data_IF_351704593928
#
_entry.id   IF_351704593928
#
_cell.length_a   1.000
_cell.length_b   1.000
_cell.length_c   1.000
_cell.angle_alpha   90.00
_cell.angle_beta   90.00
_cell.angle_gamma   90.00
#
_symmetry.space_group_name_H-M   'P 1'
#
loop_
_entity.id
_entity.type
_entity.pdbx_description
1 polymer ?
#
# COMPACT_ATOMS: atom_id res chain seq x y z
N UNK A 1 8.09 24.68 -10.59
CA UNK A 1 8.10 23.07 -10.39
C UNK A 1 8.82 23.24 -8.97
N UNK A 2 8.12 22.74 -7.93
CA UNK A 2 8.95 22.64 -6.59
C UNK A 2 9.68 21.71 -7.06
N UNK A 3 10.35 21.54 -5.77
CA UNK A 3 12.12 20.92 -6.08
C UNK A 3 11.76 19.93 -4.67
N UNK A 4 11.26 18.90 -4.89
CA UNK A 4 11.07 18.07 -3.57
C UNK A 4 12.75 17.03 -3.12
N UNK A 5 12.96 16.98 -1.98
CA UNK A 5 13.89 16.09 -1.68
C UNK A 5 13.48 15.35 -0.34
N UNK A 6 14.61 14.28 -0.31
CA UNK A 6 14.68 13.43 0.99
C UNK A 6 15.44 13.39 1.63
N UNK A 7 15.18 13.64 3.14
CA UNK A 7 16.05 13.10 3.78
C UNK A 7 15.56 12.89 5.14
N UNK A 8 16.45 11.66 5.75
CA UNK A 8 15.82 10.86 7.24
C UNK A 8 14.19 10.97 7.64
N UNK A 9 13.42 10.33 6.40
CA UNK A 9 12.25 10.19 6.75
C UNK A 9 11.06 11.43 6.28
N UNK A 10 11.76 12.31 5.92
CA UNK A 10 11.37 13.64 5.17
C UNK A 10 11.19 14.00 4.45
N UNK A 11 9.99 14.81 3.74
CA UNK A 11 10.64 15.52 2.49
C UNK A 11 10.65 17.06 2.65
N UNK A 12 10.97 17.87 1.86
CA UNK A 12 11.13 18.72 1.74
C UNK A 12 11.25 19.49 0.94
N UNK A 13 10.55 20.27 0.51
CA UNK A 13 9.89 21.93 -0.51
C UNK A 13 10.64 23.08 0.22
N UNK A 14 10.75 23.69 -1.54
CA UNK A 14 11.78 24.87 -1.72
C UNK A 14 10.36 25.11 -2.30
N UNK A 15 9.56 26.24 -1.00
CA UNK A 15 8.92 27.79 -1.64
C UNK A 15 9.25 28.73 -2.33
N UNK A 16 9.26 28.97 -3.28
CA UNK A 16 9.70 30.10 -4.20
C UNK A 16 9.23 31.35 -4.21
N UNK A 17 7.49 31.69 -3.66
CA UNK A 17 6.92 32.93 -3.17
C UNK A 17 7.40 33.61 -2.07
N UNK A 18 8.37 34.55 -2.42
CA UNK A 18 8.55 35.27 -1.37
C UNK A 18 7.92 35.75 0.00
N UNK A 19 7.88 35.65 1.05
CA UNK A 19 7.12 35.65 1.82
C UNK A 19 7.43 36.14 3.25
N UNK A 20 6.97 37.34 3.91
CA UNK A 20 7.57 37.30 5.68
C UNK A 20 7.63 36.01 6.20
N UNK A 21 8.48 35.98 7.23
CA UNK A 21 8.39 34.58 8.10
C UNK A 21 6.93 34.42 8.91
N UNK A 22 6.22 35.36 9.54
CA UNK A 22 4.82 34.56 9.47
C UNK A 22 3.94 34.37 8.35
N UNK A 23 3.79 34.64 7.04
CA UNK A 23 3.41 34.82 6.23
C UNK A 23 3.93 32.83 6.05
N UNK A 24 5.03 32.58 5.68
CA UNK A 24 5.68 31.71 5.36
C UNK A 24 5.57 30.31 6.26
N UNK A 25 5.38 30.27 7.54
CA UNK A 25 5.25 29.59 8.75
C UNK A 25 3.95 29.26 8.73
N UNK A 26 2.75 30.13 8.24
CA UNK A 26 1.16 29.73 7.87
C UNK A 26 1.12 29.28 6.76
N UNK A 27 1.49 29.82 6.05
CA UNK A 27 1.43 28.92 4.47
C UNK A 27 1.99 27.36 4.77
N UNK A 28 2.98 27.05 5.51
CA UNK A 28 3.48 25.73 5.50
C UNK A 28 2.70 24.95 6.55
N UNK A 29 2.18 25.63 7.50
CA UNK A 29 0.67 24.68 8.35
C UNK A 29 -0.66 24.99 7.63
N UNK A 30 -0.66 25.22 6.70
CA UNK A 30 -2.23 25.16 6.47
C UNK A 30 -1.75 24.40 5.00
N UNK A 31 -0.79 23.86 4.44
CA UNK A 31 -1.15 22.97 3.64
C UNK A 31 -1.08 21.61 4.31
N UNK A 32 -1.68 20.86 2.89
CA UNK A 32 -2.30 19.33 3.32
C UNK A 32 -1.90 18.04 2.29
N UNK A 33 -1.11 17.48 2.28
CA UNK A 33 -0.97 16.11 1.57
C UNK A 33 -1.99 15.59 1.70
N UNK A 34 -2.37 14.78 0.64
CA UNK A 34 -3.68 13.88 1.27
C UNK A 34 -4.53 14.17 0.46
N UNK A 35 -5.44 13.19 -0.20
CA UNK A 35 -6.78 13.54 -1.09
C UNK A 35 -7.64 12.09 0.34
N UNK A 36 -8.76 12.40 0.05
CA UNK A 36 -9.68 11.65 1.19
C UNK A 36 -9.73 10.38 1.44
N UNK A 37 -8.58 9.27 0.74
CA UNK A 37 -8.80 8.30 0.97
C UNK A 37 -7.72 7.50 1.94
N UNK A 38 -6.62 8.13 1.84
CA UNK A 38 -5.42 7.74 2.80
C UNK A 38 -5.70 7.65 4.49
N UNK A 39 -6.94 8.81 5.02
CA UNK A 39 -6.90 8.85 6.66
C UNK A 39 -5.34 9.47 6.69
N UNK A 40 -4.61 9.74 6.48
CA UNK A 40 -3.41 9.75 6.73
C UNK A 40 -3.12 11.15 6.51
N UNK A 41 -3.53 12.13 7.75
CA UNK A 41 -2.75 14.08 7.35
C UNK A 41 -1.27 13.88 7.34
N UNK A 42 -0.58 13.92 6.53
CA UNK A 42 0.93 14.21 6.25
C UNK A 42 0.53 15.80 7.11
N UNK A 43 1.59 16.35 8.41
CA UNK A 43 1.68 17.48 8.70
C UNK A 43 3.20 17.92 7.95
N UNK A 44 2.92 19.47 7.67
CA UNK A 44 3.97 20.26 7.13
C UNK A 44 4.43 21.35 7.95
N UNK A 45 5.18 21.70 7.84
CA UNK A 45 6.06 23.25 8.89
C UNK A 45 6.96 23.88 8.34
N UNK A 46 7.04 24.79 8.36
CA UNK A 46 8.66 25.69 8.21
C UNK A 46 10.03 24.54 8.83
N UNK A 47 10.60 24.25 7.87
CA UNK A 47 11.93 22.71 8.17
C UNK A 47 12.46 23.53 9.66
N UNK A 48 12.68 22.33 10.50
CA UNK A 48 13.85 21.95 11.30
C UNK A 48 14.75 21.41 10.79
N UNK A 49 15.76 22.19 11.71
CA UNK A 49 17.15 21.24 11.32
C UNK A 49 17.68 20.77 12.30
N UNK A 50 17.86 19.20 12.95
CA UNK A 50 18.54 18.58 13.80
C UNK A 50 19.72 18.33 13.80
N UNK A 51 20.38 18.18 12.75
CA UNK A 51 21.82 17.27 12.67
C UNK A 51 22.93 18.38 11.31
N UNK A 52 23.60 18.58 11.95
CA UNK A 52 24.75 19.20 10.20
C UNK A 52 24.49 18.11 9.06
N UNK A 53 24.15 16.96 8.84
CA UNK A 53 23.89 16.56 7.64
C UNK A 53 22.50 16.38 7.23
N UNK A 54 21.89 16.96 7.70
CA UNK A 54 20.68 17.76 7.31
C UNK A 54 20.48 18.84 6.89
N UNK A 55 21.40 19.64 7.62
CA UNK A 55 21.96 21.05 7.39
C UNK A 55 22.11 20.76 6.13
N UNK A 56 23.27 20.09 5.96
CA UNK A 56 23.96 20.24 4.44
C UNK A 56 23.12 19.44 3.24
N UNK A 57 22.13 18.30 3.54
CA UNK A 57 21.51 17.83 2.50
C UNK A 57 20.75 19.37 2.38
N UNK A 58 20.14 20.17 3.11
CA UNK A 58 19.25 20.92 2.68
C UNK A 58 19.70 21.77 1.69
N UNK A 59 20.98 22.75 2.46
CA UNK A 59 21.71 23.21 1.46
C UNK A 59 22.32 22.79 0.04
N UNK A 60 22.36 21.49 0.13
CA UNK A 60 22.81 20.78 -1.78
C UNK A 60 21.71 21.04 -2.08
N UNK A 61 20.74 20.36 -1.94
CA UNK A 61 19.66 20.51 -2.71
C UNK A 61 18.82 21.58 -3.07
N UNK A 62 18.96 22.91 -2.11
CA UNK A 62 18.48 24.14 -2.37
C UNK A 62 19.44 24.97 -3.94
N UNK A 63 20.74 24.59 -3.78
CA UNK A 63 22.18 24.64 -4.93
C UNK A 63 21.85 24.16 -5.86
N UNK A 64 20.97 22.75 -5.95
CA UNK A 64 20.86 21.86 -7.44
C UNK A 64 19.19 22.66 -7.92
N UNK A 65 18.45 23.10 -7.21
CA UNK A 65 16.69 23.69 -7.85
C UNK A 65 16.69 25.01 -8.04
N UNK A 66 17.80 25.93 -7.68
CA UNK A 66 17.60 27.37 -7.82
C UNK A 66 18.34 27.64 -8.65
N UNK A 67 17.70 28.30 -10.25
CA UNK A 67 18.80 28.98 -11.24
C UNK A 67 19.38 30.08 -11.03
N UNK A 68 21.00 30.01 -11.05
CA UNK A 68 21.59 30.51 -11.16
C UNK A 68 21.56 32.34 -11.63
N UNK A 69 21.27 33.33 -11.10
CA UNK A 69 20.86 34.39 -11.30
C UNK A 69 19.52 34.80 -10.97
N UNK A 70 18.73 34.37 -10.38
CA UNK A 70 17.43 35.04 -9.91
C UNK A 70 17.10 35.85 -8.96
N UNK A 71 17.19 37.25 -9.62
CA UNK A 71 17.19 38.60 -8.76
C UNK A 71 15.83 38.27 -8.34
N UNK A 72 15.84 38.42 -6.53
CA UNK A 72 15.06 38.76 -5.49
C UNK A 72 15.32 39.42 -4.65
N UNK A 73 14.13 40.46 -4.08
CA UNK A 73 14.18 41.62 -2.98
C UNK A 73 14.96 43.21 -3.37
N UNK A 74 14.29 44.18 -3.49
CA UNK A 74 14.66 45.33 -3.95
C UNK A 74 15.41 46.05 -3.13
N UNK A 75 15.59 45.20 -1.94
CA UNK A 75 16.12 46.12 -0.75
C UNK A 75 17.22 45.76 -0.65
N UNK A 76 18.43 45.12 -0.97
CA UNK A 76 19.33 44.40 -0.67
C UNK A 76 19.88 43.87 0.59
N UNK A 77 19.12 42.59 1.04
CA UNK A 77 19.27 41.85 1.57
C UNK A 77 18.84 40.02 1.27
N UNK A 78 17.82 40.31 0.24
CA UNK A 78 17.07 38.70 0.13
C UNK A 78 17.94 37.96 -0.55
N UNK A 79 19.46 38.02 -1.22
CA UNK A 79 19.66 37.21 -2.30
C UNK A 79 20.43 36.29 -1.69
N UNK A 80 20.46 35.77 -0.39
CA UNK A 80 21.67 34.73 0.09
C UNK A 80 20.82 33.80 1.51
N UNK A 81 19.74 33.70 1.67
CA UNK A 81 18.82 33.40 2.59
C UNK A 81 17.98 33.02 2.27
N UNK A 82 17.18 32.01 3.19
CA UNK A 82 16.34 31.45 3.21
C UNK A 82 15.12 31.20 4.74
N UNK A 83 14.04 31.10 5.04
CA UNK A 83 13.43 30.80 6.25
C UNK A 83 13.32 29.64 6.42
N UNK A 84 13.78 29.21 7.91
CA UNK A 84 13.91 27.46 8.36
C UNK A 84 12.84 28.13 9.31
N UNK A 85 11.63 26.79 10.75
CA UNK A 85 11.09 27.30 11.46
C UNK A 85 11.45 27.94 12.65
N UNK A 86 12.60 27.99 12.87
CA UNK A 86 12.96 28.49 14.05
C UNK A 86 12.48 30.33 14.43
N UNK A 87 12.25 30.59 16.05
CA UNK A 87 11.91 31.94 15.79
C UNK A 87 12.50 32.16 17.21
N UNK A 88 12.80 33.22 17.91
CA UNK A 88 12.70 33.25 19.85
C UNK A 88 11.72 34.83 19.68
N UNK A 89 11.03 35.22 18.85
CA UNK A 89 9.80 36.42 19.06
C UNK A 89 8.98 35.70 20.27
N UNK A 90 8.62 34.88 20.81
CA UNK A 90 7.82 35.01 22.25
C UNK A 90 8.79 35.03 23.57
N UNK A 91 10.30 34.69 23.70
CA UNK A 91 10.80 35.19 24.40
C UNK A 91 12.52 35.37 24.06
N UNK A 92 13.10 36.72 24.10
CA UNK A 92 14.47 37.06 23.27
C UNK A 92 15.49 36.19 23.94
N UNK A 93 16.21 35.65 22.38
CA UNK A 93 17.46 34.72 23.06
C UNK A 93 16.79 33.18 23.61
N UNK A 94 15.64 32.92 23.39
CA UNK A 94 15.03 31.70 23.54
C UNK A 94 14.29 30.86 22.00
N UNK A 95 15.18 30.74 21.47
CA UNK A 95 14.50 30.16 20.28
C UNK A 95 14.06 28.46 20.56
N UNK A 96 13.27 28.53 19.33
CA UNK A 96 11.84 27.41 19.38
C UNK A 96 11.45 26.96 18.01
N UNK A 97 11.32 26.16 17.74
CA UNK A 97 11.41 25.67 16.39
C UNK A 97 9.34 25.59 16.08
N UNK A 98 9.04 25.58 14.85
CA UNK A 98 7.61 26.03 14.90
C UNK A 98 7.01 24.78 15.53
N UNK A 99 7.49 23.63 15.63
CA UNK A 99 6.76 22.53 16.76
C UNK A 99 7.02 22.89 18.04
N UNK A 100 7.25 24.05 18.65
CA UNK A 100 7.84 24.05 19.89
C UNK A 100 8.74 24.03 20.45
N UNK A 101 9.41 22.75 20.00
CA UNK A 101 10.96 22.47 20.72
C UNK A 101 11.65 23.28 20.88
N UNK A 102 12.68 23.75 21.87
CA UNK A 102 13.74 24.27 21.65
C UNK A 102 15.22 23.69 20.86
N UNK A 103 15.36 25.46 20.21
CA UNK A 103 16.62 24.49 19.54
C UNK A 103 17.91 24.60 20.02
N UNK A 104 17.86 25.17 21.10
CA UNK A 104 18.76 24.94 22.32
C UNK A 104 19.45 23.18 22.32
N UNK A 105 18.26 22.07 22.38
CA UNK A 105 18.77 20.83 22.49
C UNK A 105 18.86 20.14 21.25
N UNK A 106 19.44 21.15 20.66
CA UNK A 106 19.56 20.17 19.06
C UNK A 106 20.52 20.59 18.39
N UNK A 107 20.70 20.86 17.10
CA UNK A 107 21.83 20.74 16.42
C UNK A 107 21.74 22.54 15.89
N UNK A 108 22.86 23.04 16.06
CA UNK A 108 22.84 24.64 15.61
C UNK A 108 23.74 25.19 14.81
N UNK A 109 23.64 25.83 14.07
CA UNK A 109 24.87 26.49 12.99
C UNK A 109 25.03 27.68 12.97
N UNK A 110 25.14 28.65 13.76
CA UNK A 110 25.32 30.03 13.95
C UNK A 110 26.61 30.53 12.93
N UNK A 111 26.31 31.42 12.11
CA UNK A 111 27.34 32.16 11.25
C UNK A 111 28.49 32.64 12.33
N UNK A 112 29.68 32.73 12.23
CA UNK A 112 30.62 33.92 12.74
C UNK A 112 31.21 35.31 11.91
N UNK A 113 30.17 35.81 12.23
CA UNK A 113 30.12 37.19 11.43
C UNK A 113 30.94 38.35 12.64
N UNK A 114 31.93 38.99 11.69
CA UNK A 114 32.40 40.57 12.60
C UNK A 114 31.26 41.10 13.35
N UNK A 115 30.25 40.91 13.21
CA UNK A 115 29.33 41.33 14.44
C UNK A 115 28.99 40.34 15.51
N UNK A 116 30.06 39.94 16.28
CA UNK A 116 30.57 38.97 17.39
C UNK A 116 29.32 38.78 17.69
N UNK A 117 29.33 37.62 18.38
CA UNK A 117 28.02 37.41 19.78
C UNK A 117 26.63 37.10 19.19
N UNK A 118 26.57 35.98 17.96
CA UNK A 118 25.13 34.95 17.82
C UNK A 118 24.88 34.09 18.21
N UNK A 119 23.91 34.03 19.44
CA UNK A 119 22.74 33.96 18.65
C UNK A 119 21.95 35.40 19.34
N UNK A 120 22.84 36.39 20.09
CA UNK A 120 23.10 37.42 21.19
C UNK A 120 23.10 38.60 20.82
N UNK A 121 22.51 39.61 19.76
CA UNK A 121 22.45 40.84 19.59
C UNK A 121 21.59 41.43 20.27
N UNK A 122 20.46 40.74 20.96
CA UNK A 122 19.76 40.91 22.41
C UNK A 122 19.17 42.06 22.73
N UNK A 123 19.07 42.85 21.70
CA UNK A 123 18.58 44.31 21.67
C UNK A 123 17.73 44.74 20.54
N UNK A 124 17.50 44.25 19.48
CA UNK A 124 16.97 43.78 17.96
C UNK A 124 15.18 43.75 17.70
N UNK A 125 14.79 43.83 16.50
CA UNK A 125 13.58 43.80 16.54
C UNK A 125 13.68 42.46 15.36
N UNK A 126 14.39 41.56 15.60
CA UNK A 126 15.71 40.55 14.58
C UNK A 126 14.87 39.26 15.39
N UNK A 127 14.18 38.56 14.99
CA UNK A 127 13.65 37.20 15.61
C UNK A 127 13.47 36.37 15.00
N UNK A 128 14.14 35.92 14.01
CA UNK A 128 13.62 34.78 12.68
C UNK A 128 14.84 34.32 12.45
N UNK A 129 14.89 32.95 11.98
CA UNK A 129 16.14 31.86 11.53
C UNK A 129 16.07 32.26 10.34
N UNK A 130 17.37 32.53 9.93
CA UNK A 130 17.13 32.10 8.19
C UNK A 130 18.45 31.37 8.01
N UNK A 131 18.70 30.60 7.31
CA UNK A 131 19.69 29.71 6.48
C UNK A 131 20.53 30.32 5.54
N UNK A 132 21.67 30.79 5.12
CA UNK A 132 22.74 31.34 4.25
C UNK A 132 23.19 30.27 2.99
N UNK A 133 22.73 30.40 1.97
CA UNK A 133 22.77 29.58 0.92
C UNK A 133 24.07 30.01 0.42
N UNK A 134 24.67 31.01 0.60
CA UNK A 134 26.06 31.47 -0.14
C UNK A 134 26.19 32.12 -1.09
N UNK A 135 26.92 33.23 -1.47
CA UNK A 135 26.87 34.21 -2.43
C UNK A 135 27.84 33.60 -3.99
N UNK A 136 27.13 33.94 -5.27
CA UNK A 136 27.78 33.68 -6.39
C UNK A 136 27.49 34.65 -7.38
N UNK A 137 28.23 35.59 -7.81
CA UNK A 137 29.92 35.86 -6.79
C UNK A 137 29.57 37.16 -5.83
N UNK A 138 30.47 36.68 -4.28
CA UNK A 138 30.40 37.51 -3.15
C UNK A 138 30.60 38.80 -3.62
N UNK A 139 29.70 39.66 -2.48
CA UNK A 139 29.43 41.05 -2.59
C UNK A 139 31.31 41.38 -1.01
N UNK A 140 31.59 42.14 -1.85
CA UNK A 140 32.39 42.97 0.07
C UNK A 140 31.18 43.22 0.71
N UNK A 141 31.24 42.38 1.86
CA UNK A 141 30.88 42.64 3.56
C UNK A 141 30.64 41.29 4.33
N UNK A 142 31.14 40.11 3.84
CA UNK A 142 30.79 38.72 4.76
C UNK A 142 30.24 38.02 5.85
N UNK A 143 28.99 38.61 4.83
CA UNK A 143 27.48 38.33 5.64
C UNK A 143 27.09 36.78 4.42
N UNK A 144 27.31 35.51 5.06
CA UNK A 144 26.10 34.94 4.64
C UNK A 144 27.41 33.27 4.11
N UNK A 145 27.87 32.67 5.10
CA UNK A 145 28.69 31.37 4.70
C UNK A 145 27.66 30.38 4.43
N UNK A 146 27.71 29.35 3.15
CA UNK A 146 26.67 28.49 2.92
C UNK A 146 26.44 27.57 4.05
N UNK A 147 25.40 27.13 4.28
CA UNK A 147 24.46 26.48 5.54
C UNK A 147 24.41 26.90 6.70
N UNK A 148 25.10 28.36 7.05
CA UNK A 148 25.08 28.95 8.57
C UNK A 148 23.78 29.85 9.03
N UNK A 149 23.39 29.60 10.02
CA UNK A 149 22.35 30.38 10.07
C UNK A 149 22.51 31.56 10.77
N UNK A 150 21.59 32.35 10.61
CA UNK A 150 21.20 33.89 11.31
C UNK A 150 20.24 34.19 11.24
N UNK A 151 20.01 35.23 12.23
CA UNK A 151 18.68 35.84 12.80
C UNK A 151 18.74 37.21 11.65
N UNK A 152 17.83 37.16 11.17
CA UNK A 152 16.90 38.44 10.42
C UNK A 152 15.70 38.57 10.71
N UNK A 153 15.10 40.20 10.68
CA UNK A 153 13.76 41.02 10.70
C UNK A 153 12.82 39.69 10.02
N UNK A 154 11.68 39.72 10.51
CA UNK A 154 10.66 39.33 10.01
C UNK A 154 10.04 40.10 9.01
N UNK A 155 10.11 41.24 8.67
CA UNK A 155 9.51 42.16 7.55
C UNK A 155 10.73 41.62 6.09
N UNK A 156 11.44 41.06 6.34
CA UNK A 156 12.25 40.19 5.12
C UNK A 156 11.04 39.73 4.25
N UNK A 157 11.29 39.89 3.21
CA UNK A 157 10.12 38.60 1.87
C UNK A 157 11.78 37.67 1.37
N UNK A 158 11.46 36.17 1.91
CA UNK A 158 12.46 35.84 1.70
C UNK A 158 11.67 34.24 1.30
N UNK A 159 12.23 32.94 0.22
CA UNK A 159 11.85 31.42 0.03
C UNK A 159 12.47 31.10 1.22
N UNK A 160 11.22 29.79 1.59
CA UNK A 160 10.98 28.75 2.69
C UNK A 160 11.63 28.04 2.25
N UNK A 161 12.04 27.17 3.01
CA UNK A 161 12.53 25.44 3.29
C UNK A 161 10.60 24.92 3.94
N UNK A 162 9.77 23.99 3.29
CA UNK A 162 9.29 23.44 3.67
C UNK A 162 9.17 21.91 4.25
N UNK A 163 8.98 21.52 5.24
CA UNK A 163 9.05 19.97 5.73
C UNK A 163 7.68 19.15 5.65
N UNK A 164 7.75 18.09 5.48
CA UNK A 164 6.68 16.68 5.62
C UNK A 164 6.99 16.05 6.55
N UNK A 165 5.99 15.29 7.10
CA UNK A 165 6.50 14.41 8.44
C UNK A 165 6.39 13.01 7.98
N UNK A 166 6.47 12.91 6.21
CA UNK A 166 6.25 11.74 5.92
C UNK A 166 7.33 11.77 4.21
N UNK A 167 7.63 11.21 3.46
CA UNK A 167 8.18 10.78 2.26
C UNK A 167 6.92 10.70 1.04
N UNK A 168 7.51 11.56 0.26
CA UNK A 168 5.74 12.40 -1.06
C UNK A 168 6.84 12.42 -2.50
N UNK A 169 6.35 11.44 -3.37
CA UNK A 169 6.81 11.23 -4.39
C UNK A 169 6.62 12.21 -5.41
N UNK A 170 6.58 12.08 -6.60
CA UNK A 170 6.18 12.84 -7.36
C UNK A 170 5.35 12.47 -8.53
N UNK A 171 5.00 12.67 -9.56
CA UNK A 171 3.77 12.25 -10.75
C UNK A 171 4.84 11.58 -11.82
N UNK A 172 6.14 11.10 -11.28
CA UNK A 172 6.99 9.91 -12.40
C UNK A 172 7.83 9.61 -11.51
N UNK A 173 8.30 8.30 -12.11
CA UNK A 173 9.06 7.43 -11.28
C UNK A 173 10.40 7.55 -10.42
N UNK A 174 10.09 7.71 -8.92
CA UNK A 174 11.08 7.46 -7.63
C UNK A 174 11.38 6.70 -7.28
N UNK A 175 12.24 6.75 -6.50
CA UNK A 175 13.08 5.74 -5.71
C UNK A 175 12.85 6.87 -3.79
N UNK A 176 11.90 5.91 -3.53
CA UNK A 176 11.94 6.14 -2.22
C UNK A 176 12.33 5.05 -0.92
N UNK A 177 13.00 5.78 -0.20
CA UNK A 177 13.67 5.11 0.94
C UNK A 177 13.28 5.66 2.58
N UNK A 178 12.24 4.93 3.22
CA UNK A 178 12.16 5.12 4.75
C UNK A 178 13.24 5.13 5.68
N UNK A 179 13.18 4.96 6.96
CA UNK A 179 14.17 4.79 8.04
C UNK A 179 13.77 3.67 8.53
N UNK A 180 13.73 3.11 10.08
CA UNK A 180 13.47 1.97 10.73
C UNK A 180 12.54 1.85 11.85
N UNK A 181 12.06 3.21 11.56
CA UNK A 181 10.95 3.41 12.56
C UNK A 181 9.89 4.00 12.06
N UNK A 182 8.14 3.89 12.21
CA UNK A 182 7.17 4.22 11.83
C UNK A 182 7.01 5.14 10.40
N UNK A 183 7.20 4.74 9.25
CA UNK A 183 7.02 5.94 8.23
C UNK A 183 5.81 6.15 7.42
N UNK A 184 5.27 7.11 7.00
CA UNK A 184 4.41 7.36 6.02
C UNK A 184 4.71 7.96 4.46
N UNK A 185 4.60 7.27 3.37
CA UNK A 185 5.32 6.76 2.25
C UNK A 185 4.54 7.23 1.36
N UNK A 186 3.92 8.04 0.18
CA UNK A 186 3.28 8.24 -0.42
C UNK A 186 4.11 8.45 -2.22
N UNK A 187 3.99 7.42 -3.05
CA UNK A 187 4.62 7.34 -4.37
C UNK A 187 4.01 8.58 -5.13
N UNK A 188 2.89 8.91 -5.37
CA UNK A 188 2.37 9.46 -6.33
C UNK A 188 2.12 8.97 -7.41
N UNK A 189 1.63 9.61 -8.24
CA UNK A 189 1.71 8.93 -9.64
C UNK A 189 3.26 8.47 -10.24
N UNK A 190 3.26 7.29 -11.04
CA UNK A 190 4.52 6.59 -11.39
C UNK A 190 5.21 5.47 -11.12
N UNK A 191 5.95 5.06 -11.66
CA UNK A 191 6.18 3.16 -11.41
C UNK A 191 7.87 3.47 -10.33
N UNK A 192 7.00 3.73 -9.52
CA UNK A 192 8.03 3.69 -7.71
C UNK A 192 8.82 2.49 -7.12
N UNK A 193 10.01 2.77 -6.59
CA UNK A 193 10.72 1.74 -5.88
C UNK A 193 10.72 2.63 -4.24
N UNK A 194 9.56 1.77 -3.74
CA UNK A 194 9.41 1.97 -2.28
C UNK A 194 10.13 0.49 -1.60
N UNK A 195 11.25 1.79 -0.22
CA UNK A 195 11.50 0.89 0.51
C UNK A 195 11.21 1.34 1.95
N UNK A 196 10.21 0.64 2.90
CA UNK A 196 9.66 1.77 3.96
C UNK A 196 10.57 1.55 4.98
N UNK A 197 10.98 0.44 5.20
CA UNK A 197 11.77 0.10 7.08
C UNK A 197 11.22 -1.41 7.45
N UNK A 198 12.14 -1.08 8.85
CA UNK A 198 11.71 -1.82 9.65
C UNK A 198 10.44 -0.65 10.60
N UNK A 199 9.72 -1.28 11.16
CA UNK A 199 8.42 -0.06 12.08
C UNK A 199 7.09 -0.53 11.34
N UNK A 200 5.96 0.08 11.62
CA UNK A 200 5.05 -0.04 11.22
C UNK A 200 4.40 1.01 10.48
N UNK A 201 4.67 1.00 9.30
CA UNK A 201 4.36 1.79 8.12
C UNK A 201 3.16 1.82 7.10
N UNK A 202 2.94 2.91 6.93
CA UNK A 202 2.23 3.29 6.34
C UNK A 202 2.71 3.49 4.16
N UNK A 203 2.44 3.15 3.68
CA UNK A 203 2.82 3.13 2.20
C UNK A 203 1.65 3.15 1.30
N UNK A 204 2.00 4.24 0.62
CA UNK A 204 0.73 4.48 -0.49
C UNK A 204 1.80 4.22 -2.22
N UNK A 205 1.54 3.27 -2.85
CA UNK A 205 2.41 3.17 -3.88
C UNK A 205 2.14 4.52 -5.13
N UNK A 206 0.41 4.11 -5.26
CA UNK A 206 -0.05 5.60 -6.51
C UNK A 206 -0.14 4.46 -7.94
N UNK A 207 -0.49 5.21 -8.57
CA UNK A 207 -0.85 5.19 -9.73
C UNK A 207 0.75 4.69 -10.74
N UNK A 208 0.70 3.08 -11.12
CA UNK A 208 1.53 2.79 -12.07
C UNK A 208 2.44 1.36 -11.43
N UNK A 209 3.04 1.01 -12.30
CA UNK A 209 4.08 -0.73 -11.74
C UNK A 209 5.04 -0.40 -10.68
N UNK A 210 4.71 -0.48 -9.48
CA UNK A 210 5.20 -0.02 -8.04
C UNK A 210 5.74 -1.27 -7.96
N UNK A 211 7.24 -0.40 -7.38
CA UNK A 211 7.55 -2.09 -6.43
C UNK A 211 8.00 -1.49 -4.78
N UNK A 212 7.68 -2.27 -3.90
CA UNK A 212 7.27 -1.69 -2.31
C UNK A 212 7.91 -2.66 -1.55
N UNK A 213 8.70 -2.57 -0.62
CA UNK A 213 9.39 -3.80 0.01
C UNK A 213 8.86 -2.77 1.55
N UNK A 214 7.92 -3.27 2.18
CA UNK A 214 7.55 -2.52 3.45
C UNK A 214 8.76 -3.34 4.79
N UNK A 215 8.67 -3.91 4.79
CA UNK A 215 9.82 -4.71 5.54
C UNK A 215 9.38 -5.39 6.91
N UNK A 216 9.46 -5.52 8.13
CA UNK A 216 9.36 -5.60 9.40
C UNK A 216 8.33 -5.11 10.13
N UNK A 217 7.71 -5.04 11.00
CA UNK A 217 6.41 -4.39 11.71
C UNK A 217 4.90 -4.91 11.25
N UNK A 218 3.84 -4.31 11.51
CA UNK A 218 2.58 -4.16 11.16
C UNK A 218 2.41 -3.02 10.16
N UNK A 219 2.68 -3.43 8.88
CA UNK A 219 2.24 -2.70 7.66
C UNK A 219 1.07 -2.27 7.07
N UNK A 220 0.94 -1.24 6.22
CA UNK A 220 -0.04 -1.15 5.57
C UNK A 220 0.36 -0.46 4.19
N UNK A 221 0.10 -1.62 3.44
CA UNK A 221 0.85 -0.89 2.02
C UNK A 221 -0.82 -1.04 0.74
N UNK A 222 -1.06 0.12 0.25
CA UNK A 222 -2.12 -0.12 -0.93
C UNK A 222 -1.53 0.64 -2.28
N UNK A 223 -2.10 0.26 -3.21
CA UNK A 223 -1.75 1.10 -4.31
C UNK A 223 -2.36 2.34 -4.57
N UNK A 224 -3.54 2.40 -4.13
CA UNK A 224 -4.63 3.20 -4.76
C UNK A 224 -4.37 4.81 -3.67
N UNK A 225 -4.36 5.94 -4.34
CA UNK A 225 -4.99 6.98 -3.46
C UNK A 225 -5.86 7.72 -4.54
N UNK A 226 -6.90 7.09 -5.08
CA UNK A 226 -8.49 7.74 -5.63
C UNK A 226 -9.27 6.30 -6.01
N UNK A 227 -10.52 7.16 -5.91
CA UNK A 227 -11.73 6.50 -6.29
C UNK A 227 -11.90 6.07 -7.47
N UNK A 228 -11.05 6.66 -8.75
CA UNK A 228 -11.64 6.78 -10.05
C UNK A 228 -10.57 6.21 -11.09
N UNK A 229 -9.35 5.63 -10.42
CA UNK A 229 -8.04 5.30 -11.44
C UNK A 229 -8.36 3.74 -11.89
N UNK A 230 -7.69 3.36 -13.05
CA UNK A 230 -7.78 2.26 -13.62
C UNK A 230 -6.93 1.80 -14.18
N UNK A 231 -5.62 2.64 -13.42
CA UNK A 231 -4.23 2.32 -14.17
C UNK A 231 -3.27 1.89 -12.90
N UNK A 232 -3.68 1.39 -12.12
CA UNK A 232 -2.92 1.02 -10.93
C UNK A 232 -1.88 0.26 -11.21
N UNK A 233 -2.11 -0.64 -12.51
CA UNK A 233 -1.06 -0.88 -12.92
C UNK A 233 -0.22 -2.53 -12.04
N UNK A 234 0.36 -3.04 -12.67
CA UNK A 234 0.99 -4.33 -12.20
C UNK A 234 2.18 -4.26 -10.98
N UNK A 235 1.72 -4.42 -9.87
CA UNK A 235 2.51 -4.09 -8.26
C UNK A 235 3.37 -5.59 -7.91
N UNK A 236 4.29 -5.40 -7.05
CA UNK A 236 4.70 -6.15 -6.64
C UNK A 236 4.88 -5.69 -5.16
N UNK A 237 4.26 -5.98 -4.30
CA UNK A 237 4.49 -5.68 -2.64
C UNK A 237 4.79 -7.24 -2.43
N UNK A 238 5.97 -6.75 -0.97
CA UNK A 238 6.32 -7.19 -0.26
C UNK A 238 6.20 -6.66 1.16
N UNK A 239 5.66 -7.43 2.35
CA UNK A 239 5.91 -7.35 3.74
C UNK A 239 6.84 -8.41 4.10
N UNK A 240 7.30 -8.44 5.58
CA UNK A 240 8.25 -8.81 6.00
C UNK A 240 7.53 -9.76 7.58
N UNK A 241 7.62 -9.73 8.36
CA UNK A 241 7.09 -10.13 9.60
C UNK A 241 6.32 -9.04 10.07
N UNK A 242 5.32 -9.69 10.57
CA UNK A 242 3.93 -8.90 11.13
C UNK A 242 2.82 -8.74 10.82
N UNK A 243 1.96 -8.45 11.17
CA UNK A 243 0.29 -8.28 10.82
C UNK A 243 0.10 -7.11 9.61
N UNK A 244 0.02 -7.58 8.43
CA UNK A 244 -0.28 -6.60 7.47
C UNK A 244 -1.24 -6.46 6.89
N UNK A 245 -1.48 -5.48 6.54
CA UNK A 245 -2.32 -5.02 5.31
C UNK A 245 -2.13 -4.89 4.09
N UNK A 246 -2.48 -5.34 2.73
CA UNK A 246 -2.02 -5.36 1.44
C UNK A 246 -3.04 -5.26 0.39
N UNK A 247 -3.62 -4.21 0.04
CA UNK A 247 -3.96 -4.04 -1.18
C UNK A 247 -3.57 -3.82 -2.65
N UNK A 248 -3.63 -4.43 -3.49
CA UNK A 248 -2.87 -4.16 -5.03
C UNK A 248 -3.57 -3.45 -5.31
N UNK A 249 -4.98 -3.90 -5.75
CA UNK A 249 -5.61 -2.75 -6.61
C UNK A 249 -5.86 -3.20 -8.13
N UNK A 250 -5.69 -2.51 -9.12
CA UNK A 250 -5.85 -2.99 -10.47
C UNK A 250 -4.79 -3.43 -11.18
N UNK A 251 -4.65 -4.60 -11.85
CA UNK A 251 -3.65 -5.14 -12.57
C UNK A 251 -2.98 -6.62 -12.22
N UNK A 252 -1.80 -7.45 -13.00
CA UNK A 252 -1.27 -8.67 -12.88
C UNK A 252 -0.75 -8.60 -11.87
N UNK A 253 -0.93 -8.20 -10.36
CA UNK A 253 -0.32 -8.22 -9.53
C UNK A 253 0.56 -9.37 -8.75
N UNK A 254 1.67 -8.87 -7.82
CA UNK A 254 2.52 -10.00 -7.02
C UNK A 254 2.59 -9.72 -5.61
N UNK A 255 2.18 -10.21 -4.81
CA UNK A 255 1.72 -10.46 -3.32
C UNK A 255 2.65 -10.74 -2.34
N UNK A 256 3.64 -10.72 -1.64
CA UNK A 256 4.38 -11.60 -0.50
C UNK A 256 4.02 -10.88 0.31
N UNK A 257 3.27 -11.69 1.40
CA UNK A 257 2.74 -10.76 2.80
C UNK A 257 3.92 -11.07 4.20
N UNK A 258 4.39 -12.24 3.76
CA UNK A 258 5.13 -12.68 4.82
C UNK A 258 4.99 -13.15 6.11
N UNK A 259 5.03 -13.71 7.41
CA UNK A 259 4.95 -13.77 8.44
C UNK A 259 4.45 -13.18 9.57
N UNK A 260 3.32 -13.36 9.78
CA UNK A 260 2.29 -12.74 10.89
C UNK A 260 0.46 -13.20 10.48
N UNK A 261 -0.18 -12.49 11.10
CA UNK A 261 -1.81 -12.59 10.76
C UNK A 261 -2.09 -11.66 9.64
N UNK A 262 -1.89 -11.82 8.20
CA UNK A 262 -1.89 -10.66 7.18
C UNK A 262 -3.07 -10.63 6.88
N UNK A 263 -3.50 -9.67 6.53
CA UNK A 263 -5.13 -9.17 5.30
C UNK A 263 -4.41 -8.89 4.10
N UNK A 264 -4.69 -9.68 3.01
CA UNK A 264 -4.07 -8.90 1.79
C UNK A 264 -5.49 -9.32 0.63
N UNK A 265 -5.69 -8.09 -0.31
CA UNK A 265 -6.60 -7.92 -1.23
C UNK A 265 -5.59 -7.80 -2.29
N UNK A 266 -6.34 -8.97 -3.45
CA UNK A 266 -5.58 -9.22 -4.65
C UNK A 266 -5.99 -7.50 -5.43
N UNK A 267 -7.39 -7.67 -6.04
CA UNK A 267 -8.17 -6.59 -6.70
C UNK A 267 -8.21 -7.34 -7.87
N UNK A 268 -8.10 -6.23 -8.86
CA UNK A 268 -8.65 -7.14 -10.49
C UNK A 268 -7.22 -7.44 -11.24
N UNK A 269 -7.32 -8.74 -11.96
CA UNK A 269 -6.63 -9.48 -12.82
C UNK A 269 -5.81 -10.42 -11.99
N UNK A 270 -4.95 -10.77 -12.94
CA UNK A 270 -4.38 -12.24 -12.50
C UNK A 270 -3.18 -11.91 -11.53
N UNK A 271 -3.44 -12.59 -10.04
CA UNK A 271 -2.46 -11.90 -9.40
C UNK A 271 -1.95 -13.32 -8.76
N UNK A 272 -0.51 -13.10 -8.16
CA UNK A 272 0.10 -13.96 -7.48
C UNK A 272 0.10 -13.46 -5.78
N UNK A 273 -0.81 -13.92 -5.38
CA UNK A 273 -0.71 -13.85 -3.62
C UNK A 273 0.65 -15.27 -2.90
N UNK A 274 1.12 -14.50 -2.02
CA UNK A 274 2.02 -15.36 -1.06
C UNK A 274 2.08 -15.26 0.34
N UNK A 275 1.41 -15.54 1.10
CA UNK A 275 1.25 -15.55 2.49
C UNK A 275 2.68 -16.57 3.38
N UNK A 276 2.64 -16.09 4.85
CA UNK A 276 3.84 -16.87 5.75
C UNK A 276 3.00 -17.96 6.35
N UNK A 277 3.80 -17.64 8.14
CA UNK A 277 2.67 -18.54 8.76
C UNK A 277 2.15 -16.90 9.50
N UNK A 278 0.61 -17.98 10.21
CA UNK A 278 0.15 -16.76 10.64
C UNK A 278 -1.64 -17.42 9.98
N UNK A 279 -2.95 -16.83 10.55
CA UNK A 279 -3.91 -16.85 10.19
C UNK A 279 -4.53 -15.91 9.19
N UNK A 280 -4.24 -16.18 8.06
CA UNK A 280 -4.52 -14.83 6.52
C UNK A 280 -5.78 -15.23 6.77
N UNK A 281 -5.82 -13.92 6.38
CA UNK A 281 -7.51 -13.69 5.35
C UNK A 281 -7.07 -12.89 4.23
N UNK A 282 -7.65 -13.77 3.20
CA UNK A 282 -6.96 -13.34 1.67
C UNK A 282 -8.33 -13.02 0.90
N UNK A 283 -8.68 -11.54 0.57
CA UNK A 283 -9.35 -11.51 -0.48
C UNK A 283 -8.98 -11.00 -2.10
N UNK A 284 -9.38 -12.25 -2.85
CA UNK A 284 -8.40 -12.29 -4.07
C UNK A 284 -8.72 -11.68 -4.87
N UNK A 285 -10.02 -10.77 -5.14
CA UNK A 285 -10.68 -10.26 -6.24
C UNK A 285 -11.30 -8.61 -6.18
N UNK A 286 -11.16 -8.80 -4.20
CA UNK A 286 -11.17 -7.59 -3.44
C UNK A 286 -12.79 -7.72 -3.78
N UNK A 287 -13.76 -8.16 -2.88
CA UNK A 287 -15.32 -8.24 -2.82
C UNK A 287 -16.05 -6.67 -2.44
N UNK A 288 -15.10 -5.72 -2.26
CA UNK A 288 -15.28 -4.32 -1.90
C UNK A 288 -14.93 -3.39 -2.38
N UNK A 289 -14.21 -3.30 -3.63
CA UNK A 289 -14.34 -1.95 -4.58
C UNK A 289 -15.71 -1.68 -5.17
N UNK A 290 -15.90 -0.14 -4.65
CA UNK A 290 -17.20 0.73 -5.29
C UNK A 290 -17.36 0.29 -6.64
N UNK A 291 -16.52 0.24 -7.42
CA UNK A 291 -16.73 0.53 -8.53
C UNK A 291 -17.66 -1.11 -9.30
N UNK A 292 -18.14 -1.99 -8.48
CA UNK A 292 -19.05 -2.55 -9.09
C UNK A 292 -19.19 -3.71 -10.10
N UNK A 293 -17.98 -4.03 -10.72
CA UNK A 293 -17.36 -5.31 -11.52
C UNK A 293 -15.92 -5.74 -11.04
N UNK A 294 -15.61 -6.73 -10.00
CA UNK A 294 -14.53 -7.53 -10.00
C UNK A 294 -14.45 -8.29 -11.55
N UNK A 295 -13.21 -7.47 -12.31
CA UNK A 295 -13.05 -7.98 -13.24
C UNK A 295 -11.92 -9.42 -13.01
N UNK A 296 -12.55 -10.26 -13.85
CA UNK A 296 -12.30 -11.76 -13.65
C UNK A 296 -10.32 -11.70 -13.81
N UNK A 297 -9.78 -12.55 -12.60
CA UNK A 297 -8.68 -12.66 -12.69
C UNK A 297 -8.85 -14.34 -12.48
N UNK A 298 -7.26 -14.98 -12.86
CA UNK A 298 -7.08 -16.68 -13.18
C UNK A 298 -5.58 -16.50 -11.67
N UNK A 299 -5.84 -16.33 -10.33
CA UNK A 299 -5.33 -16.14 -9.50
C UNK A 299 -4.36 -17.39 -9.27
N UNK A 300 -2.95 -17.28 -8.47
CA UNK A 300 -2.63 -18.08 -7.69
C UNK A 300 -1.94 -17.98 -6.37
N UNK A 301 -2.62 -18.53 -5.36
CA UNK A 301 -2.68 -18.33 -4.00
C UNK A 301 -1.81 -19.47 -3.39
N UNK A 302 -1.13 -19.22 -2.47
CA UNK A 302 -0.18 -19.70 -1.73
C UNK A 302 -0.10 -19.09 -0.20
N UNK A 303 -1.24 -19.90 0.50
CA UNK A 303 -1.09 -19.20 1.72
C UNK A 303 0.48 -20.26 2.71
N UNK A 304 0.32 -20.13 3.65
CA UNK A 304 1.64 -21.15 4.32
C UNK A 304 0.91 -21.78 5.64
N UNK A 305 0.88 -20.73 7.21
CA UNK A 305 0.97 -22.34 8.10
C UNK A 305 -0.19 -21.09 8.77
N UNK A 306 -1.30 -21.88 9.23
CA UNK A 306 -1.62 -21.32 10.23
C UNK A 306 -3.55 -21.68 9.72
N UNK A 307 -4.82 -21.11 10.68
CA UNK A 307 -5.57 -21.32 9.84
C UNK A 307 -6.28 -20.39 9.00
N UNK A 308 -6.16 -20.25 7.94
CA UNK A 308 -6.22 -19.41 6.64
C UNK A 308 -7.59 -19.36 6.29
N UNK A 309 -8.14 -17.91 6.03
CA UNK A 309 -9.66 -17.64 4.92
C UNK A 309 -9.58 -16.51 3.90
N UNK A 310 -9.83 -17.82 2.89
CA UNK A 310 -8.83 -17.17 1.11
C UNK A 310 -10.94 -16.98 0.59
N UNK A 311 -11.35 -15.97 0.31
CA UNK A 311 -12.19 -15.80 -0.48
C UNK A 311 -11.21 -15.74 -1.97
N UNK A 312 -12.36 -16.35 -2.61
CA UNK A 312 -11.68 -16.99 -3.99
C UNK A 312 -12.14 -16.28 -5.22
N UNK A 313 -13.29 -15.22 -5.11
CA UNK A 313 -13.84 -14.33 -6.48
C UNK A 313 -14.49 -14.90 -7.63
N UNK A 314 -14.72 -14.45 -8.81
CA UNK A 314 -14.68 -15.21 -10.03
C UNK A 314 -13.57 -15.41 -10.77
N UNK A 315 -13.69 -15.93 -11.66
CA UNK A 315 -12.23 -16.33 -12.32
C UNK A 315 -12.04 -17.55 -12.15
N UNK A 316 -10.93 -18.75 -12.31
CA UNK A 316 -10.31 -19.33 -12.24
C UNK A 316 -8.95 -20.07 -11.53
N UNK A 317 -9.29 -19.74 -10.19
CA UNK A 317 -8.07 -19.49 -9.27
C UNK A 317 -7.11 -21.11 -9.15
N UNK A 318 -5.83 -21.37 -8.65
CA UNK A 318 -4.95 -22.26 -8.24
C UNK A 318 -4.53 -21.94 -6.55
N UNK A 319 -5.45 -22.22 -5.70
CA UNK A 319 -4.98 -22.43 -4.09
C UNK A 319 -4.09 -23.37 -3.80
N UNK A 320 -3.22 -23.00 -2.86
CA UNK A 320 -2.81 -23.48 -1.69
C UNK A 320 -2.95 -23.43 -0.35
N UNK A 321 -3.99 -23.80 0.31
CA UNK A 321 -3.85 -23.41 1.84
C UNK A 321 -3.00 -23.77 2.91
N UNK A 322 -1.77 -24.74 2.64
CA UNK A 322 -1.01 -24.82 3.57
C UNK A 322 -1.17 -25.91 4.36
N UNK A 323 -1.00 -25.60 5.79
CA UNK A 323 -1.11 -26.50 6.85
C UNK A 323 -2.22 -25.71 7.66
N UNK A 324 -2.95 -25.97 8.89
CA UNK A 324 -4.25 -25.73 9.15
C UNK A 324 -5.11 -25.92 8.68
N UNK A 325 -6.38 -25.39 9.42
CA UNK A 325 -8.15 -25.39 9.26
C UNK A 325 -8.24 -24.45 7.94
N UNK A 326 -8.04 -24.63 6.90
CA UNK A 326 -8.25 -23.90 5.86
C UNK A 326 -9.57 -23.69 5.65
N UNK A 327 -10.30 -22.63 5.07
CA UNK A 327 -11.71 -22.00 4.35
C UNK A 327 -11.25 -21.33 3.09
N UNK A 328 -11.82 -21.88 2.43
CA UNK A 328 -11.86 -21.69 0.80
C UNK A 328 -13.22 -21.36 0.31
N UNK A 329 -13.52 -19.72 0.72
CA UNK A 329 -15.10 -19.28 -0.02
C UNK A 329 -15.07 -19.08 -1.72
N UNK A 330 -16.39 -19.36 -2.25
CA UNK A 330 -16.85 -19.52 -3.36
C UNK A 330 -18.02 -18.02 -3.67
N UNK A 331 -17.53 -16.99 -3.97
CA UNK A 331 -18.70 -15.97 -3.83
C UNK A 331 -19.22 -16.26 -5.41
N UNK A 332 -18.64 -16.69 -5.85
CA UNK A 332 -19.33 -16.83 -7.60
C UNK A 332 -19.29 -19.01 -8.62
N UNK A 333 -20.21 -18.81 -9.29
CA UNK A 333 -20.37 -19.74 -10.04
C UNK A 333 -19.50 -19.50 -11.66
N UNK A 334 -18.49 -20.20 -11.83
CA UNK A 334 -17.67 -19.79 -13.18
C UNK A 334 -18.79 -19.81 -14.40
N UNK A 335 -18.69 -18.73 -15.13
CA UNK A 335 -19.66 -18.81 -16.17
C UNK A 335 -19.18 -20.12 -17.39
N UNK A 336 -17.51 -19.95 -17.75
CA UNK A 336 -17.16 -20.79 -18.68
C UNK A 336 -16.66 -22.07 -18.45
N UNK A 337 -17.26 -23.26 -18.94
CA UNK A 337 -16.73 -24.93 -18.79
C UNK A 337 -16.52 -25.58 -19.34
N UNK A 338 -14.94 -24.67 -20.05
CA UNK A 338 -13.94 -25.14 -20.78
C UNK A 338 -13.05 -24.16 -21.63
N UNK A 339 -11.85 -24.15 -22.38
CA UNK A 339 -10.94 -23.51 -23.36
C UNK A 339 -10.34 -24.58 -24.07
N UNK A 340 -10.02 -24.13 -25.06
CA UNK A 340 -9.02 -24.94 -26.02
C UNK A 340 -7.41 -24.17 -25.98
N UNK A 341 -6.62 -25.05 -25.57
CA UNK A 341 -5.39 -24.64 -25.05
C UNK A 341 -4.51 -25.25 -26.69
N UNK A 342 -3.68 -24.60 -27.05
CA UNK A 342 -2.48 -24.97 -28.27
C UNK A 342 -1.41 -26.33 -27.47
N UNK A 343 -1.24 -26.86 -27.59
CA UNK A 343 -0.22 -27.70 -27.05
C UNK A 343 0.82 -27.45 -27.81
N UNK A 344 2.06 -27.52 -27.60
CA UNK A 344 3.34 -27.36 -27.67
C UNK A 344 3.90 -28.72 -29.21
N UNK A 345 3.17 -29.33 -29.59
CA UNK A 345 2.60 -30.10 -30.89
C UNK A 345 2.06 -29.60 -32.01
N UNK A 346 1.07 -28.56 -31.27
CA UNK A 346 0.53 -28.30 -32.53
C UNK A 346 -0.95 -28.36 -32.55
N UNK A 347 -1.20 -29.79 -31.53
CA UNK A 347 -2.55 -30.35 -31.52
C UNK A 347 -3.46 -29.32 -30.20
N UNK A 348 -4.98 -29.53 -30.10
CA UNK A 348 -5.38 -28.76 -29.64
C UNK A 348 -6.13 -29.45 -28.18
N UNK A 349 -6.29 -29.32 -26.77
CA UNK A 349 -6.57 -29.70 -25.81
C UNK A 349 -7.86 -28.98 -25.19
N UNK A 350 -8.97 -29.47 -25.30
CA UNK A 350 -9.84 -28.41 -24.02
C UNK A 350 -9.63 -29.11 -22.23
N UNK A 351 -9.18 -28.07 -21.62
CA UNK A 351 -9.24 -27.97 -20.63
C UNK A 351 -10.41 -27.59 -19.71
N UNK A 352 -10.77 -27.91 -18.95
CA UNK A 352 -11.80 -27.94 -18.03
C UNK A 352 -11.47 -26.74 -17.50
N UNK A 353 -12.25 -25.46 -17.38
CA UNK A 353 -11.95 -24.47 -16.28
C UNK A 353 -12.40 -24.39 -14.96
N UNK A 354 -11.86 -24.12 -13.94
CA UNK A 354 -12.28 -24.70 -12.53
C UNK A 354 -11.58 -23.89 -11.18
N UNK A 355 -11.82 -23.81 -10.56
CA UNK A 355 -10.69 -23.38 -9.54
C UNK A 355 -10.31 -24.28 -8.84
N UNK A 356 -9.41 -24.44 -8.95
CA UNK A 356 -8.53 -25.47 -8.16
C UNK A 356 -7.75 -25.81 -6.44
N UNK A 357 -8.48 -26.29 -5.63
CA UNK A 357 -7.58 -26.24 -4.34
C UNK A 357 -6.77 -27.38 -4.53
N UNK A 358 -5.26 -27.16 -4.29
CA UNK A 358 -4.17 -28.03 -4.71
C UNK A 358 -4.19 -29.17 -3.15
N UNK A 359 -4.31 -29.13 -2.23
CA UNK A 359 -3.77 -29.76 -0.52
C UNK A 359 -4.89 -29.94 -0.01
N UNK A 360 -6.15 -29.36 -0.03
CA UNK A 360 -7.11 -29.72 0.61
C UNK A 360 -7.01 -30.88 1.44
N UNK A 361 -7.27 -30.76 3.05
CA UNK A 361 -7.98 -31.99 4.17
C UNK A 361 -8.45 -31.95 4.84
N UNK A 362 -9.42 -32.97 3.98
CA UNK A 362 -10.47 -33.63 4.86
C UNK A 362 -10.32 -34.21 5.98
N UNK A 363 -9.58 -34.21 6.65
CA UNK A 363 -9.20 -35.03 7.87
C UNK A 363 -9.24 -36.25 8.00
N UNK A 364 -8.88 -37.38 8.74
CA UNK A 364 -9.00 -38.82 8.76
C UNK A 364 -7.72 -39.22 9.40
N UNK A 365 -6.44 -38.26 9.30
CA UNK A 365 -5.47 -38.81 10.09
C UNK A 365 -5.04 -38.24 11.15
N UNK A 366 -6.24 -37.50 11.78
CA UNK A 366 -5.76 -36.70 13.41
C UNK A 366 -4.77 -35.39 13.12
N UNK A 367 -5.27 -34.67 11.57
CA UNK A 367 -4.66 -33.31 11.18
C UNK A 367 -5.80 -32.49 10.93
N UNK A 368 -5.43 -31.13 11.39
CA UNK A 368 -6.27 -30.25 10.49
C UNK A 368 -7.10 -30.08 9.67
N UNK A 369 -8.21 -29.42 9.41
CA UNK A 369 -9.29 -30.28 8.65
C UNK A 369 -9.78 -29.10 7.59
N UNK A 370 -9.68 -28.49 6.63
CA UNK A 370 -9.77 -27.82 5.55
C UNK A 370 -11.48 -27.73 5.29
N UNK A 371 -12.14 -26.29 4.99
CA UNK A 371 -13.63 -26.07 5.19
C UNK A 371 -14.14 -25.68 3.27
N UNK A 372 -14.39 -25.93 2.60
CA UNK A 372 -15.52 -25.18 1.73
C UNK A 372 -16.47 -24.10 2.42
N UNK A 373 -16.35 -23.14 1.93
CA UNK A 373 -17.61 -22.00 2.22
C UNK A 373 -17.82 -21.62 0.86
N UNK A 374 -19.30 -21.30 0.47
CA UNK A 374 -19.83 -20.90 -0.40
C UNK A 374 -21.11 -19.84 -0.42
N UNK A 375 -20.83 -18.93 -0.63
CA UNK A 375 -21.69 -17.34 -0.78
C UNK A 375 -23.12 -17.80 -0.68
N UNK A 376 -24.28 -17.41 0.12
CA UNK A 376 -25.69 -17.94 -0.02
C UNK A 376 -26.15 -17.20 -1.87
N UNK A 377 -25.93 -16.08 -1.42
CA UNK A 377 -26.02 -15.64 -3.12
C UNK A 377 -25.39 -16.25 -4.64
N UNK A 378 -24.34 -17.13 -4.10
CA UNK A 378 -24.35 -17.75 -5.67
C UNK A 378 -25.66 -18.81 -5.62
N UNK A 379 -26.11 -19.58 -4.72
CA UNK A 379 -27.34 -20.76 -4.80
C UNK A 379 -28.62 -19.84 -4.88
N UNK A 380 -29.30 -19.99 -5.75
CA UNK A 380 -30.93 -19.84 -5.29
C UNK A 380 -31.55 -20.56 -4.13
N UNK A 381 -31.17 -22.00 -4.07
CA UNK A 381 -32.09 -22.86 -3.90
C UNK A 381 -31.25 -23.29 -1.98
N UNK A 382 -30.30 -22.81 -1.81
CA UNK A 382 -29.69 -23.10 -0.71
C UNK A 382 -29.49 -21.76 0.33
N UNK A 383 -30.52 -20.85 0.25
CA UNK A 383 -30.79 -19.81 1.37
C UNK A 383 -30.77 -20.28 2.77
N UNK A 384 -30.93 -21.62 3.12
CA UNK A 384 -31.40 -22.08 4.20
C UNK A 384 -30.49 -23.15 4.63
N UNK A 385 -28.83 -23.48 3.44
CA UNK A 385 -27.64 -24.20 4.18
C UNK A 385 -27.89 -25.49 3.18
N UNK A 386 -26.25 -26.27 2.89
CA UNK A 386 -26.50 -27.43 2.42
C UNK A 386 -27.26 -28.70 3.33
N UNK A 387 -27.94 -29.63 2.74
CA UNK A 387 -28.27 -31.11 3.79
C UNK A 387 -27.65 -32.28 3.17
N UNK A 388 -27.78 -32.82 3.63
CA UNK A 388 -27.39 -34.65 4.05
C UNK A 388 -28.09 -35.07 2.26
N UNK A 389 -29.17 -34.65 1.73
CA UNK A 389 -30.29 -34.90 1.01
C UNK A 389 -29.60 -34.37 -0.78
N UNK A 390 -29.32 -33.12 -0.72
CA UNK A 390 -29.01 -32.36 -1.34
C UNK A 390 -27.22 -32.74 -1.88
N UNK A 391 -27.01 -33.25 -1.14
CA UNK A 391 -25.25 -33.63 -1.80
C UNK A 391 -25.04 -35.08 -2.02
N UNK A 392 -24.06 -34.87 -2.70
CA UNK A 392 -24.17 -36.39 -3.67
C UNK A 392 -22.29 -36.92 -3.80
N UNK A 393 -21.96 -37.43 -2.80
CA UNK A 393 -20.78 -38.32 -2.64
C UNK A 393 -20.86 -39.46 -3.89
N UNK A 394 -19.42 -39.34 -4.50
CA UNK A 394 -19.75 -40.82 -5.35
C UNK A 394 -19.45 -40.66 -7.12
N UNK A 395 -18.79 -41.50 -7.87
CA UNK A 395 -18.01 -41.46 -9.18
C UNK A 395 -19.54 -41.49 -10.28
N UNK A 396 -19.86 -40.39 -10.86
CA UNK A 396 -21.04 -40.90 -12.12
C UNK A 396 -22.40 -40.93 -11.80
N UNK A 397 -23.22 -39.57 -12.27
CA UNK A 397 -24.41 -39.92 -12.33
C UNK A 397 -25.19 -41.14 -13.23
N UNK A 398 -24.84 -42.41 -13.04
CA UNK A 398 -25.74 -44.19 -13.60
C UNK A 398 -27.12 -44.36 -12.84
N UNK A 399 -28.01 -43.68 -11.95
CA UNK A 399 -29.08 -43.88 -11.60
C UNK A 399 -29.71 -42.30 -10.75
N UNK A 400 -30.83 -42.30 -11.61
CA UNK A 400 -31.95 -41.24 -10.64
C UNK A 400 -31.63 -41.32 -9.39
N UNK A 401 -31.58 -40.40 -8.20
CA UNK A 401 -32.59 -40.34 -6.89
C UNK A 401 -33.67 -40.48 -7.29
N UNK A 402 -34.05 -41.48 -6.15
CA UNK A 402 -35.65 -41.82 -6.12
C UNK A 402 -36.68 -41.33 -6.02
N UNK A 403 -36.66 -39.16 -6.07
CA UNK A 403 -37.16 -38.89 -5.74
C UNK A 403 -37.39 -37.57 -7.09
N UNK A 404 -37.47 -38.21 -8.18
CA UNK A 404 -37.68 -37.34 -9.04
C UNK A 404 -38.78 -36.92 -9.60
N UNK A 405 -39.47 -35.74 -8.99
CA UNK A 405 -40.26 -34.51 -10.17
C UNK A 405 -39.88 -33.38 -9.77
N UNK A 406 -38.86 -32.71 -10.51
CA UNK A 406 -37.81 -31.57 -10.21
C UNK A 406 -38.34 -30.61 -9.51
N UNK A 407 -37.76 -29.93 -8.83
CA UNK A 407 -37.22 -28.79 -8.25
C UNK A 407 -35.56 -28.34 -7.31
N UNK A 408 -35.26 -29.95 -7.15
CA UNK A 408 -34.20 -29.52 -5.99
C UNK A 408 -32.96 -29.69 -6.46
N UNK A 409 -31.59 -28.58 -6.32
CA UNK A 409 -30.05 -28.03 -6.45
C UNK A 409 -29.69 -29.17 -5.34
N UNK A 410 -28.69 -29.74 -6.52
CA UNK A 410 -27.52 -30.73 -5.93
C UNK A 410 -26.43 -30.36 -5.99
N UNK A 411 -25.05 -30.56 -5.15
CA UNK A 411 -23.88 -30.29 -5.08
C UNK A 411 -23.40 -31.99 -4.88
N UNK A 412 -22.13 -31.82 -6.08
CA UNK A 412 -22.23 -33.39 -5.87
C UNK A 412 -20.48 -33.22 -6.64
N UNK A 413 -19.98 -34.37 -5.31
CA UNK A 413 -18.52 -34.75 -5.57
C UNK A 413 -17.72 -35.80 -6.09
N UNK A 414 -17.47 -36.25 -7.45
CA UNK A 414 -16.73 -37.25 -7.59
C UNK A 414 -15.69 -37.10 -7.04
N UNK A 415 -15.65 -38.42 -6.40
CA UNK A 415 -14.61 -39.15 -5.51
C UNK A 415 -13.48 -39.59 -6.49
N UNK A 416 -13.62 -40.12 -7.52
CA UNK A 416 -12.44 -40.71 -8.11
C UNK A 416 -11.80 -39.76 -9.40
N UNK A 417 -12.16 -38.33 -9.19
CA UNK A 417 -11.39 -37.78 -10.07
C UNK A 417 -11.75 -35.97 -9.55
N UNK A 418 -11.98 -35.84 -8.20
CA UNK A 418 -11.83 -34.77 -7.08
C UNK A 418 -12.42 -33.72 -7.53
N UNK A 419 -13.54 -33.94 -8.67
CA UNK A 419 -14.78 -32.64 -9.00
C UNK A 419 -15.82 -32.59 -8.24
N UNK A 420 -15.56 -30.84 -8.29
CA UNK A 420 -17.00 -30.84 -7.49
C UNK A 420 -17.93 -29.93 -8.78
N UNK A 421 -19.09 -30.15 -8.75
CA UNK A 421 -20.20 -30.15 -9.37
C UNK A 421 -21.67 -29.44 -8.59
N UNK A 422 -22.18 -28.34 -9.22
CA UNK A 422 -23.28 -27.61 -9.29
C UNK A 422 -24.38 -27.87 -10.11
N UNK A 423 -25.46 -28.47 -9.83
CA UNK A 423 -26.42 -29.43 -10.40
C UNK A 423 -27.93 -28.13 -10.27
N UNK A 424 -28.29 -27.13 -10.63
CA UNK A 424 -28.85 -26.05 -10.43
C UNK A 424 -30.58 -26.29 -10.95
N UNK A 425 -30.39 -27.49 -12.11
CA UNK A 425 -32.15 -27.61 -12.65
C UNK A 425 -32.57 -28.99 -11.94
N UNK A 426 -31.67 -29.69 -10.96
CA UNK A 426 -31.85 -31.21 -10.64
C UNK A 426 -32.28 -32.05 -11.50
N UNK A 427 -32.42 -32.04 -12.35
CA UNK A 427 -32.55 -32.96 -13.82
C UNK A 427 -31.27 -33.40 -14.25
N UNK A 428 -30.34 -34.02 -14.40
CA UNK A 428 -29.77 -34.82 -14.78
C UNK A 428 -29.93 -35.48 -16.44
N UNK A 429 -30.51 -34.52 -16.96
CA UNK A 429 -30.61 -35.08 -18.62
C UNK A 429 -30.45 -33.54 -19.23
N UNK A 430 -30.74 -32.69 -19.01
CA UNK A 430 -31.12 -31.29 -20.26
C UNK A 430 -30.39 -30.35 -19.88
N UNK A 431 -29.53 -30.52 -18.66
CA UNK A 431 -28.15 -29.07 -18.85
C UNK A 431 -26.74 -29.66 -17.73
N UNK A 432 -25.49 -29.90 -18.52
CA UNK A 432 -24.47 -30.25 -17.76
C UNK A 432 -24.43 -29.70 -16.32
N UNK A 433 -24.48 -30.13 -15.07
CA UNK A 433 -23.75 -29.81 -14.24
C UNK A 433 -22.32 -28.96 -13.97
N UNK A 434 -22.51 -27.84 -13.63
CA UNK A 434 -20.90 -26.89 -13.60
C UNK A 434 -20.40 -27.27 -12.95
N UNK A 435 -19.23 -27.65 -13.03
CA UNK A 435 -17.87 -27.74 -12.44
C UNK A 435 -17.48 -26.56 -11.74
N UNK A 436 -17.64 -25.96 -10.23
CA UNK A 436 -17.17 -25.44 -9.87
C UNK A 436 -15.20 -25.35 -9.41
N UNK A 437 -15.16 -26.61 -8.56
CA UNK A 437 -13.93 -27.00 -8.36
C UNK A 437 -13.54 -28.42 -8.69
N UNK A 438 -11.85 -28.51 -8.54
CA UNK A 438 -11.25 -29.27 -8.93
C UNK A 438 -10.05 -29.55 -7.01
N UNK A 439 -10.96 -30.28 -6.49
CA UNK A 439 -10.16 -30.66 -4.66
C UNK A 439 -9.25 -31.81 -5.14
N UNK A 440 -7.87 -31.31 -4.78
CA UNK A 440 -6.87 -32.66 -4.83
C UNK A 440 -6.51 -32.41 -3.24
N UNK A 441 -5.67 -33.42 -2.72
CA UNK A 441 -5.13 -33.69 -1.67
C UNK A 441 -5.61 -34.89 -0.78
N UNK A 442 -6.24 -34.58 0.39
CA UNK A 442 -6.57 -35.54 1.03
C UNK A 442 -8.18 -35.66 1.07
N UNK A 443 -8.35 -36.48 0.98
CA UNK A 443 -10.09 -36.05 0.01
C UNK A 443 -11.41 -37.29 0.58
N UNK A 444 -10.47 -38.51 1.22
CA UNK A 444 -10.65 -39.76 1.77
C UNK A 444 -11.85 -39.49 1.96
N UNK A 445 -11.96 -38.83 3.33
CA UNK A 445 -13.03 -38.43 4.47
C UNK A 445 -14.01 -37.08 3.95
N UNK A 446 -13.80 -36.36 2.47
CA UNK A 446 -14.57 -35.20 2.29
C UNK A 446 -16.17 -35.39 2.54
N UNK A 447 -16.63 -34.98 3.08
CA UNK A 447 -18.10 -35.16 2.87
C UNK A 447 -18.85 -33.88 3.74
N UNK A 448 -19.96 -34.02 3.88
CA UNK A 448 -21.15 -32.61 3.86
C UNK A 448 -20.73 -31.32 5.05
N UNK A 449 -19.88 -31.91 6.19
CA UNK A 449 -19.30 -31.57 7.23
C UNK A 449 -18.33 -30.41 6.75
N UNK A 450 -17.34 -30.96 5.95
CA UNK A 450 -16.74 -30.17 5.11
C UNK A 450 -17.14 -28.95 4.33
N UNK A 451 -18.11 -28.87 4.07
CA UNK A 451 -19.49 -27.43 3.62
C UNK A 451 -20.27 -26.57 4.11
N UNK A 452 -19.54 -25.15 4.11
CA UNK A 452 -20.64 -24.31 4.91
C UNK A 452 -21.50 -23.61 3.33
N UNK A 453 -22.52 -23.51 3.63
CA UNK A 453 -23.35 -21.79 3.49
C UNK A 453 -23.30 -20.89 4.00
N UNK A 454 -22.66 -19.57 3.62
CA UNK A 454 -22.56 -18.24 4.64
C UNK A 454 -23.31 -17.31 3.91
#
# INVERSE_FOLDING_TARGET
MATHFYYNGHTYEIETAPMTWDAAAANAASLAWGDDFSGVSMTSYLAIVDSAAENAAILKNIKASVPHGATLAADGGGADYLWLGASDSVTEGTWQWTNGTPVSAGFQNWGSGTLGSEPDNFNGNQDFLAMGVGKWPAPSGGIGIAGQWNDLSGSNTLWSVIEWDGLIGTAGADKLTGTAGNDVIDGDAGNDNIKAGDGDDRVFAGDGNDKVDAGNGDNWVIAETGSTDSDDGNDNFKAGSGDDFLAAGTGDDKIIAGDGDNTVIGGSGNDIITTGAGNDIIDVDGYYTEDGVASEGNDVIKTGAGDDFIVLGAGYDKVWGGTGNDVFVFTDIPSATSTTVQNRDGTTSTVVLAHRINDFDAGGNGVAVDHLAFDSTIFDAFENGISATNFIKGSGLTGASANETGVDDFLIFDTSSGKLYYDADGNQSDSQPVLMAIIKGNTADFDFGDITII
#
